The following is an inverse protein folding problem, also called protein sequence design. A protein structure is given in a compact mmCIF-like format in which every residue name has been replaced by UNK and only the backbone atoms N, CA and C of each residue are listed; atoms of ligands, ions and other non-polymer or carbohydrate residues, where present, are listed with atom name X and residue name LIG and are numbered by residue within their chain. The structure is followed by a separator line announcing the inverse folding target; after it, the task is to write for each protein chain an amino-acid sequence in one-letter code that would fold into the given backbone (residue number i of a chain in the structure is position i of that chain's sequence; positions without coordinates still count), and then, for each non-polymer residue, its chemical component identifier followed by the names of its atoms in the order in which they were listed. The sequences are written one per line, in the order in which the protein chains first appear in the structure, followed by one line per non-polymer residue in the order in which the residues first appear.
data_IF_506675012535
#
_entry.id   IF_506675012535
#
_cell.length_a   1.000
_cell.length_b   1.000
_cell.length_c   1.000
_cell.angle_alpha   90.00
_cell.angle_beta   90.00
_cell.angle_gamma   90.00
#
_symmetry.space_group_name_H-M   'P 1'
#
loop_
_entity.id
_entity.type
_entity.pdbx_description
1 polymer ?
#
# COMPACT_ATOMS: atom_id res chain seq x y z
N UNK A 1 13.65 -58.37 -15.56
CA UNK A 1 14.74 -56.92 -15.43
C UNK A 1 14.51 -55.57 -15.82
N UNK A 2 13.38 -55.49 -17.17
CA UNK A 2 13.33 -54.30 -17.98
C UNK A 2 12.08 -53.49 -17.02
N UNK A 3 11.14 -54.50 -16.70
CA UNK A 3 9.49 -53.52 -15.50
C UNK A 3 10.23 -53.41 -14.42
N UNK A 4 11.69 -53.39 -13.99
CA UNK A 4 12.00 -53.12 -12.47
C UNK A 4 12.31 -51.52 -12.54
N UNK A 5 13.11 -51.55 -13.60
CA UNK A 5 14.09 -50.45 -14.30
C UNK A 5 12.96 -49.22 -14.51
N UNK A 6 11.76 -49.54 -15.54
CA UNK A 6 10.73 -48.40 -15.60
C UNK A 6 9.57 -47.89 -14.42
N UNK A 7 9.67 -48.83 -13.21
CA UNK A 7 9.04 -48.39 -12.40
C UNK A 7 10.33 -47.41 -10.92
N UNK A 8 11.41 -47.94 -11.11
CA UNK A 8 12.30 -46.93 -10.63
C UNK A 8 12.89 -45.21 -11.13
N UNK A 9 12.76 -45.66 -12.52
CA UNK A 9 12.29 -44.23 -13.50
C UNK A 9 11.58 -43.62 -13.05
N UNK A 10 10.02 -44.68 -13.20
CA UNK A 10 8.36 -43.21 -12.67
C UNK A 10 8.93 -42.58 -11.27
N UNK A 11 9.11 -43.68 -10.13
CA UNK A 11 9.25 -43.69 -8.82
C UNK A 11 10.28 -41.90 -8.15
N UNK A 12 11.57 -41.85 -9.71
CA UNK A 12 12.39 -41.18 -9.16
C UNK A 12 11.85 -40.10 -9.55
N UNK A 13 10.94 -39.78 -11.18
CA UNK A 13 10.53 -38.52 -11.99
C UNK A 13 9.84 -38.08 -10.91
N UNK A 14 8.92 -39.00 -10.15
CA UNK A 14 7.97 -38.53 -9.40
C UNK A 14 8.40 -38.05 -8.08
N UNK A 15 9.50 -38.21 -7.41
CA UNK A 15 10.01 -37.74 -6.08
C UNK A 15 11.04 -36.45 -6.80
N UNK A 16 11.01 -35.97 -8.09
CA UNK A 16 11.72 -35.00 -8.58
C UNK A 16 10.60 -33.88 -8.82
N UNK A 17 9.15 -34.38 -9.11
CA UNK A 17 8.12 -32.85 -9.15
C UNK A 17 7.61 -32.09 -7.89
N UNK A 18 7.94 -32.86 -6.50
CA UNK A 18 7.72 -32.61 -5.25
C UNK A 18 8.56 -31.81 -4.54
N UNK A 19 9.56 -31.73 -5.00
CA UNK A 19 10.46 -30.39 -4.67
C UNK A 19 9.88 -29.34 -5.70
N UNK A 20 8.90 -28.87 -5.24
CA UNK A 20 8.33 -27.31 -5.61
C UNK A 20 8.59 -26.83 -4.35
N UNK A 21 9.65 -25.93 -4.63
CA UNK A 21 10.41 -25.49 -3.52
C UNK A 21 9.38 -23.93 -3.27
N UNK A 22 8.54 -24.05 -2.34
CA UNK A 22 8.00 -22.82 -1.58
C UNK A 22 9.00 -22.12 -1.11
N UNK A 23 9.21 -21.28 -2.08
CA UNK A 23 9.71 -20.10 -1.68
C UNK A 23 9.28 -19.36 -0.81
N UNK A 24 9.27 -19.39 0.53
CA UNK A 24 8.97 -18.09 1.11
C UNK A 24 9.61 -17.34 1.31
N UNK A 25 9.32 -16.28 0.19
CA UNK A 25 9.35 -15.21 -0.35
C UNK A 25 9.73 -14.01 0.90
N UNK A 26 10.58 -14.00 1.77
CA UNK A 26 11.03 -12.91 2.78
C UNK A 26 10.68 -11.70 2.54
N UNK A 27 9.38 -11.59 3.27
CA UNK A 27 9.09 -10.01 2.73
C UNK A 27 10.43 -8.84 2.93
N UNK A 28 10.70 -8.44 2.14
CA UNK A 28 11.96 -7.08 2.32
C UNK A 28 11.86 -6.02 3.45
N UNK A 29 12.85 -5.86 4.08
CA UNK A 29 12.78 -5.39 5.23
C UNK A 29 12.16 -4.08 5.05
N UNK A 30 13.08 -3.61 3.92
CA UNK A 30 12.24 -2.03 2.98
C UNK A 30 10.88 -1.48 3.12
N UNK A 31 10.35 -2.92 3.22
CA UNK A 31 8.67 -2.60 2.78
C UNK A 31 7.93 -2.39 3.91
N UNK A 32 6.67 -1.70 3.81
CA UNK A 32 5.95 -1.38 4.82
C UNK A 32 5.65 -2.42 6.11
N UNK A 33 5.66 -2.23 7.28
CA UNK A 33 5.64 -3.09 8.23
C UNK A 33 4.31 -3.82 8.98
N UNK A 34 4.15 -4.70 8.94
CA UNK A 34 2.22 -5.15 9.60
C UNK A 34 2.43 -4.44 11.16
N UNK A 35 1.16 -4.09 11.29
CA UNK A 35 0.84 -3.53 12.52
C UNK A 35 -0.24 -4.29 13.12
N UNK A 36 0.02 -5.25 14.64
CA UNK A 36 -0.89 -5.93 14.84
C UNK A 36 -1.74 -4.97 16.04
N UNK A 37 -2.52 -4.60 15.59
CA UNK A 37 -3.27 -3.27 16.17
C UNK A 37 -4.87 -3.92 16.41
N UNK A 38 -5.67 -3.79 16.81
CA UNK A 38 -7.03 -4.28 16.48
C UNK A 38 -7.89 -3.12 16.40
N UNK A 39 -8.51 -2.69 16.26
CA UNK A 39 -9.74 -3.64 14.80
C UNK A 39 -8.79 -3.70 13.50
N UNK A 40 -7.61 -3.60 13.44
CA UNK A 40 -7.19 -3.38 11.69
C UNK A 40 -7.38 -4.68 11.63
N UNK A 41 -7.20 -5.27 9.79
CA UNK A 41 -6.85 -5.91 9.81
C UNK A 41 -6.02 -6.35 8.32
N UNK A 42 -5.44 -4.84 8.15
CA UNK A 42 -4.89 -4.33 6.79
C UNK A 42 -3.91 -2.68 7.72
N UNK A 43 -3.49 -3.04 8.45
CA UNK A 43 -2.42 -1.37 9.11
C UNK A 43 -1.32 -2.14 8.85
N UNK A 44 -0.54 -0.89 8.06
CA UNK A 44 1.29 -1.10 8.50
C UNK A 44 1.32 0.32 8.27
N UNK A 45 2.82 0.15 8.87
CA UNK A 45 3.64 1.34 9.31
C UNK A 45 4.92 1.33 7.88
N UNK A 46 4.65 2.62 7.23
CA UNK A 46 5.57 2.56 6.28
C UNK A 46 6.71 2.90 6.43
N UNK A 47 7.14 3.89 7.63
CA UNK A 47 7.69 4.78 7.98
C UNK A 47 7.48 5.20 8.92
N UNK A 48 8.84 6.42 9.45
CA UNK A 48 8.13 6.75 10.77
C UNK A 48 7.19 8.22 10.48
N UNK A 49 7.08 8.28 9.83
CA UNK A 49 5.72 9.69 9.70
C UNK A 49 4.08 8.90 8.85
N UNK A 50 4.21 8.13 8.11
CA UNK A 50 2.96 7.35 7.42
C UNK A 50 2.87 6.14 7.38
N UNK A 51 1.82 5.83 7.59
CA UNK A 51 1.02 4.52 8.01
C UNK A 51 -0.33 4.65 6.92
N UNK A 52 -0.63 3.01 6.60
CA UNK A 52 -1.67 2.83 5.41
C UNK A 52 -2.15 2.03 6.07
N UNK A 53 -3.76 1.86 6.12
CA UNK A 53 -4.70 0.52 6.55
C UNK A 53 -5.99 0.70 5.56
N UNK A 54 -6.94 -0.32 5.74
CA UNK A 54 -8.19 -0.23 5.73
C UNK A 54 -8.78 1.18 6.30
N UNK A 55 -10.08 1.63 5.56
CA UNK A 55 -11.39 2.25 6.55
C UNK A 55 -11.19 2.21 8.33
N UNK A 56 -10.65 3.13 8.67
CA UNK A 56 -10.37 3.09 10.04
C UNK A 56 -12.30 2.71 10.60
N UNK A 57 -12.72 2.09 11.52
CA UNK A 57 -13.84 2.05 12.33
C UNK A 57 -13.65 3.18 13.39
N UNK A 58 -14.70 3.30 14.26
CA UNK A 58 -14.90 4.13 15.47
C UNK A 58 -14.13 3.81 16.34
N UNK A 59 -14.34 2.39 16.76
CA UNK A 59 -13.07 2.21 17.61
C UNK A 59 -11.52 2.35 17.02
N UNK A 60 -11.10 1.72 15.77
CA UNK A 60 -9.59 2.15 15.14
C UNK A 60 -9.45 3.31 15.25
N UNK A 61 -10.35 4.21 15.03
CA UNK A 61 -9.91 5.88 15.10
C UNK A 61 -9.40 6.25 16.36
N UNK A 62 -10.09 5.59 17.98
CA UNK A 62 -9.49 5.77 18.91
C UNK A 62 -7.95 5.20 18.96
N UNK A 63 -8.17 3.84 18.34
CA UNK A 63 -6.54 3.11 18.19
C UNK A 63 -5.37 3.97 17.69
N UNK A 64 -5.81 4.69 16.56
CA UNK A 64 -4.82 5.32 16.05
C UNK A 64 -4.46 6.34 17.19
N UNK A 65 -5.35 7.64 17.66
CA UNK A 65 -4.96 8.67 18.11
C UNK A 65 -4.29 7.79 19.67
N UNK A 66 -4.67 6.93 19.89
CA UNK A 66 -3.92 6.29 21.40
C UNK A 66 -2.84 5.98 20.92
N UNK A 67 -1.93 5.20 19.73
CA UNK A 67 -0.96 5.34 19.21
C UNK A 67 -0.19 6.20 18.76
N UNK A 68 -0.70 7.35 18.71
CA UNK A 68 0.00 8.73 18.29
C UNK A 68 -0.25 9.06 17.22
N UNK A 69 -0.97 8.74 16.57
CA UNK A 69 -1.22 9.46 15.00
C UNK A 69 -1.85 10.49 14.98
N UNK A 70 -1.55 12.00 14.26
CA UNK A 70 -2.08 13.04 14.50
C UNK A 70 -2.87 13.40 13.28
N UNK A 71 -2.80 12.84 12.05
CA UNK A 71 -3.60 13.35 10.66
C UNK A 71 -3.77 11.97 10.51
N UNK A 72 -5.79 12.04 9.23
CA UNK A 72 -5.79 11.34 8.65
C UNK A 72 -6.06 11.22 7.46
N UNK A 73 -5.40 10.96 6.04
CA UNK A 73 -5.81 11.22 4.54
C UNK A 73 -6.82 10.15 4.35
N UNK A 74 -7.93 10.34 4.14
CA UNK A 74 -9.32 9.73 3.47
C UNK A 74 -8.90 10.27 2.00
N UNK A 75 -8.84 8.71 1.62
CA UNK A 75 -9.06 8.65 -0.21
C UNK A 75 -10.52 8.18 -0.77
N UNK A 76 -11.50 8.33 0.41
CA UNK A 76 -12.78 7.49 -0.04
C UNK A 76 -13.36 8.81 -0.95
N UNK A 77 -14.26 8.63 -1.73
CA UNK A 77 -14.74 9.66 -2.61
C UNK A 77 -16.34 9.96 -2.20
N UNK A 78 -16.97 8.77 -1.36
CA UNK A 78 -18.25 9.03 -1.25
C UNK A 78 -18.34 9.56 0.64
N UNK A 79 -17.54 8.35 1.04
CA UNK A 79 -17.73 8.52 2.86
C UNK A 79 -17.04 9.50 3.44
N UNK A 80 -17.03 10.23 4.78
CA UNK A 80 -16.25 10.89 5.37
C UNK A 80 -15.96 10.21 6.81
N UNK A 81 -14.74 10.58 7.24
CA UNK A 81 -14.33 9.73 8.72
C UNK A 81 -14.67 10.18 9.89
N UNK A 82 -15.50 11.94 9.94
CA UNK A 82 -15.83 13.09 10.71
C UNK A 82 -16.86 12.21 11.96
N UNK A 83 -17.77 11.29 11.59
CA UNK A 83 -18.42 10.32 12.75
C UNK A 83 -17.49 9.72 13.57
N UNK A 84 -16.74 8.87 13.00
CA UNK A 84 -15.99 7.82 13.24
C UNK A 84 -15.23 8.35 14.13
N UNK A 85 -14.60 9.73 14.21
CA UNK A 85 -13.45 10.04 14.47
C UNK A 85 -13.96 11.12 15.85
N UNK A 86 -15.22 11.55 15.78
CA UNK A 86 -15.00 12.35 16.30
C UNK A 86 -15.09 12.49 18.40
N UNK A 87 -14.36 11.91 18.65
CA UNK A 87 -14.12 11.42 19.95
C UNK A 87 -12.48 11.28 20.27
N UNK A 88 -11.90 11.80 19.13
CA UNK A 88 -10.45 11.75 19.12
C UNK A 88 -9.69 13.07 18.69
N UNK A 89 -8.47 13.26 18.89
CA UNK A 89 -7.99 14.46 18.30
C UNK A 89 -7.62 14.43 16.79
N UNK A 90 -7.93 13.65 16.24
CA UNK A 90 -7.23 13.25 15.02
C UNK A 90 -7.85 14.19 13.77
N UNK A 91 -6.64 15.18 13.67
CA UNK A 91 -7.15 15.99 12.03
C UNK A 91 -7.42 15.42 11.01
N UNK A 92 -8.42 15.16 10.56
CA UNK A 92 -9.18 15.23 8.64
C UNK A 92 -8.77 15.60 8.01
N UNK A 93 -8.04 15.27 6.64
CA UNK A 93 -8.22 15.77 5.78
C UNK A 93 -8.48 14.56 4.65
N UNK A 94 -9.42 14.71 3.54
CA UNK A 94 -9.32 14.26 2.52
C UNK A 94 -9.15 14.80 1.17
N UNK A 95 -9.07 13.91 0.15
CA UNK A 95 -8.53 13.89 -1.26
C UNK A 95 -10.00 12.66 -1.98
N UNK A 96 -10.97 12.69 -3.01
CA UNK A 96 -11.58 12.22 -3.60
C UNK A 96 -10.98 11.61 -4.51
N UNK A 97 -10.78 10.23 -4.96
CA UNK A 97 -10.18 9.73 -5.69
C UNK A 97 -11.15 8.53 -6.09
N UNK A 98 -11.59 8.46 -7.61
CA UNK A 98 -12.19 7.51 -8.05
C UNK A 98 -10.91 6.67 -8.64
N UNK A 99 -11.61 5.24 -8.10
CA UNK A 99 -10.23 4.24 -8.23
C UNK A 99 -10.27 3.74 -9.89
N UNK A 100 -11.54 3.62 -10.70
CA UNK A 100 -11.15 3.54 -12.12
C UNK A 100 -10.41 4.43 -12.94
N UNK A 101 -10.71 5.48 -12.59
CA UNK A 101 -10.14 7.27 -13.15
C UNK A 101 -9.30 7.69 -12.77
N UNK A 102 -8.47 6.99 -11.71
CA UNK A 102 -7.15 8.19 -10.65
C UNK A 102 -6.34 8.94 -12.16
N UNK A 103 -6.14 9.95 -11.85
CA UNK A 103 -5.00 10.70 -12.50
C UNK A 103 -3.61 11.36 -11.57
N UNK A 104 -2.67 11.71 -12.32
CA UNK A 104 -1.67 11.97 -12.28
C UNK A 104 -2.05 13.53 -11.60
N UNK A 105 -2.70 13.90 -11.78
CA UNK A 105 -2.77 15.49 -10.59
C UNK A 105 -3.49 15.21 -9.11
N UNK A 106 -4.43 13.96 -9.54
CA UNK A 106 -5.39 13.73 -8.22
C UNK A 106 -3.73 12.71 -6.85
N UNK A 107 -2.74 12.59 -7.77
CA UNK A 107 -1.62 11.81 -7.05
C UNK A 107 -1.00 12.94 -6.16
N UNK A 108 -0.79 13.64 -7.52
CA UNK A 108 -0.04 15.00 -6.97
C UNK A 108 -0.69 15.65 -6.09
N UNK A 109 -1.68 15.81 -5.73
CA UNK A 109 -2.75 16.91 -4.85
C UNK A 109 -2.41 15.76 -3.55
N UNK A 110 -2.90 14.17 -3.41
CA UNK A 110 -2.67 13.47 -2.21
C UNK A 110 -1.34 13.94 -1.31
N UNK A 111 -0.42 13.69 -3.03
CA UNK A 111 0.99 13.15 -1.91
C UNK A 111 0.90 14.69 -1.29
N UNK A 112 0.97 16.25 -1.90
CA UNK A 112 0.98 17.28 -1.45
C UNK A 112 0.17 17.83 -0.01
N UNK A 113 -0.80 17.06 0.37
CA UNK A 113 -1.57 17.19 1.42
C UNK A 113 -0.93 15.71 2.16
N UNK A 114 -0.59 15.23 1.89
CA UNK A 114 0.38 14.15 2.94
C UNK A 114 1.55 14.43 3.12
N UNK A 115 2.71 15.21 2.63
CA UNK A 115 3.52 15.96 3.13
C UNK A 115 3.11 17.02 3.83
N UNK A 116 2.34 18.05 3.95
CA UNK A 116 1.76 18.98 4.52
C UNK A 116 1.51 18.71 5.90
N UNK A 117 0.65 17.77 6.33
CA UNK A 117 -0.40 17.59 7.33
C UNK A 117 0.97 17.05 8.40
N UNK A 118 -0.04 17.71 9.91
CA UNK A 118 0.81 17.26 11.05
C UNK A 118 0.76 15.50 11.22
N UNK A 119 2.68 14.93 11.55
CA UNK A 119 2.77 13.48 11.54
C UNK A 119 2.80 13.16 13.49
N UNK A 120 2.62 11.47 13.27
CA UNK A 120 2.34 10.33 11.93
C UNK A 120 0.92 10.76 11.25
N UNK A 121 0.92 10.35 10.09
CA UNK A 121 -0.17 10.51 9.35
C UNK A 121 -0.69 9.17 8.84
N UNK A 122 -1.85 8.74 8.79
CA UNK A 122 -2.61 7.74 8.13
C UNK A 122 -3.26 8.23 7.01
N UNK A 123 -3.15 7.02 5.67
CA UNK A 123 -3.31 7.34 4.71
C UNK A 123 -4.57 5.80 4.25
N UNK A 124 -5.60 6.23 4.08
CA UNK A 124 -6.85 5.33 3.83
C UNK A 124 -7.85 5.16 2.80
N UNK A 125 -7.86 4.12 2.48
CA UNK A 125 -9.36 3.86 1.61
C UNK A 125 -10.43 3.24 1.87
N UNK A 126 -11.21 2.58 1.16
CA UNK A 126 -12.03 1.68 1.78
C UNK A 126 -11.37 -0.29 2.50
N UNK A 127 -10.40 -0.19 1.54
CA UNK A 127 -9.77 -1.59 2.07
C UNK A 127 -7.93 -1.37 2.26
N UNK A 128 -7.27 0.01 2.08
CA UNK A 128 -6.13 0.63 2.40
C UNK A 128 -5.37 -0.52 1.00
N UNK A 129 -6.02 -0.93 0.26
CA UNK A 129 -5.21 -1.60 -0.85
C UNK A 129 -5.06 -0.79 -2.56
N UNK A 130 -5.70 -0.54 -3.16
CA UNK A 130 -5.63 0.08 -4.72
C UNK A 130 -5.40 1.69 -4.24
N UNK A 131 -6.28 2.30 -3.93
CA UNK A 131 -5.85 4.01 -3.92
C UNK A 131 -5.15 4.66 -3.31
N UNK A 132 -4.93 3.76 -1.66
CA UNK A 132 -3.76 3.85 -0.62
C UNK A 132 -2.62 3.17 -1.15
N UNK A 133 -2.83 1.94 -2.26
CA UNK A 133 -1.18 1.65 -2.33
C UNK A 133 -1.05 2.47 -3.38
N UNK A 134 -1.67 3.48 -4.39
CA UNK A 134 -0.98 3.72 -5.42
C UNK A 134 -0.27 4.97 -4.89
N UNK A 135 -0.77 5.95 -3.42
CA UNK A 135 -0.65 6.88 -3.15
C UNK A 135 1.02 6.65 -2.79
N UNK A 136 0.78 5.56 -1.58
CA UNK A 136 1.88 4.77 -0.60
C UNK A 136 3.15 4.82 -2.19
N UNK A 137 3.01 4.01 -3.17
CA UNK A 137 3.89 3.72 -4.50
C UNK A 137 4.38 5.12 -5.25
N UNK A 138 3.72 6.35 -4.95
CA UNK A 138 4.43 7.23 -5.32
C UNK A 138 5.43 8.20 -4.44
N UNK A 139 4.41 8.09 -3.16
CA UNK A 139 5.22 8.39 -2.09
C UNK A 139 6.76 7.71 -1.84
N UNK A 140 6.97 6.99 -2.03
CA UNK A 140 8.12 6.30 -1.94
C UNK A 140 8.65 6.05 -3.43
N UNK A 141 8.38 6.79 -4.01
CA UNK A 141 9.10 7.30 -5.38
C UNK A 141 9.70 8.51 -5.14
N UNK A 142 8.92 9.36 -4.89
CA UNK A 142 8.69 11.06 -4.66
C UNK A 142 9.77 11.36 -3.64
N UNK A 143 9.37 10.81 -2.20
CA UNK A 143 9.92 11.33 -0.77
C UNK A 143 10.90 10.46 -0.54
N UNK A 144 10.81 9.26 -1.00
CA UNK A 144 11.84 8.10 -0.12
C UNK A 144 12.60 7.83 -1.21
N UNK A 145 13.07 8.40 -2.43
CA UNK A 145 14.26 8.12 -3.71
C UNK A 145 14.21 6.25 -4.20
N UNK A 146 12.85 5.61 -3.78
CA UNK A 146 12.87 4.05 -4.68
C UNK A 146 12.62 4.39 -5.75
N UNK A 147 12.92 3.29 -6.40
CA UNK A 147 13.26 3.07 -7.92
C UNK A 147 11.62 2.76 -8.19
N UNK A 148 10.96 3.42 -9.21
CA UNK A 148 9.60 2.85 -9.84
C UNK A 148 9.19 1.22 -9.84
N UNK A 149 10.29 0.55 -9.81
CA UNK A 149 10.46 -0.82 -9.99
C UNK A 149 9.86 -1.52 -8.28
N UNK A 150 10.51 -0.89 -7.62
CA UNK A 150 10.69 -1.52 -6.72
C UNK A 150 9.44 -0.65 -5.74
N UNK A 151 8.76 0.61 -5.86
CA UNK A 151 7.57 1.34 -5.46
C UNK A 151 6.88 0.37 -5.68
N UNK A 152 6.41 0.02 -6.99
CA UNK A 152 5.31 -0.90 -7.96
C UNK A 152 5.33 -2.14 -7.49
N UNK A 153 6.48 -3.29 -7.54
CA UNK A 153 6.72 -4.33 -6.61
C UNK A 153 6.16 -4.57 -5.59
N UNK A 154 6.52 -3.63 -4.23
CA UNK A 154 5.66 -3.31 -2.71
C UNK A 154 4.11 -3.25 -2.88
N UNK A 155 3.67 -1.88 -4.28
CA UNK A 155 2.40 -2.42 -3.93
C UNK A 155 1.77 -3.50 -4.65
N UNK A 156 2.15 -4.27 -5.21
CA UNK A 156 1.94 -5.51 -5.84
C UNK A 156 1.87 -6.50 -4.88
N UNK A 157 3.07 -6.72 -4.56
CA UNK A 157 3.46 -8.02 -3.50
C UNK A 157 3.91 -7.81 -2.39
N UNK A 158 3.43 -6.76 -1.80
CA UNK A 158 3.31 -6.32 -0.89
C UNK A 158 2.03 -7.03 0.34
N UNK A 159 1.38 -7.57 0.23
CA UNK A 159 0.25 -8.45 0.47
C UNK A 159 -0.89 -7.16 1.08
N UNK A 160 -1.37 -6.14 0.55
CA UNK A 160 -2.13 -5.18 1.23
C UNK A 160 -3.13 -5.62 0.55
N UNK A 161 -3.15 -6.76 -0.51
CA UNK A 161 -4.91 -7.20 -1.40
C UNK A 161 -5.49 -5.89 -2.75
N UNK A 162 -4.11 -5.68 -3.76
CA UNK A 162 -4.19 -4.92 -4.26
C UNK A 162 -4.92 -5.67 -5.39
N UNK A 163 -6.23 -5.10 -5.93
CA UNK A 163 -7.19 -5.90 -6.79
C UNK A 163 -6.90 -5.21 -8.13
N UNK A 164 -5.54 -5.96 -8.82
CA UNK A 164 -4.99 -5.70 -9.93
C UNK A 164 -5.82 -6.30 -11.45
N UNK A 165 -6.13 -7.41 -11.50
CA UNK A 165 -7.16 -7.11 -12.78
C UNK A 165 -8.22 -6.40 -12.80
N UNK A 166 -8.94 -5.68 -12.02
CA UNK A 166 -10.03 -4.71 -12.02
C UNK A 166 -9.04 -3.07 -11.97
N UNK A 167 -8.13 -2.97 -11.39
CA UNK A 167 -7.46 -1.46 -11.61
C UNK A 167 -6.18 -1.46 -12.20
N UNK A 168 -5.75 -2.09 -13.09
CA UNK A 168 -4.57 -2.41 -14.38
C UNK A 168 -4.18 -0.58 -14.81
N UNK A 169 -5.51 0.32 -14.61
CA UNK A 169 -5.43 1.44 -14.67
C UNK A 169 -4.26 2.28 -13.57
N UNK A 170 -4.13 1.66 -12.64
CA UNK A 170 -3.23 2.06 -11.52
C UNK A 170 -2.05 1.64 -11.97
N UNK A 171 -1.73 0.68 -12.46
CA UNK A 171 -0.39 0.35 -12.58
C UNK A 171 0.52 1.00 -13.90
N UNK A 172 -0.86 1.10 -15.33
CA UNK A 172 -0.46 1.77 -16.15
C UNK A 172 -0.04 3.30 -15.66
N UNK A 173 -0.79 4.22 -14.76
CA UNK A 173 -0.31 5.06 -14.18
C UNK A 173 1.02 5.39 -13.46
N UNK A 174 1.17 4.44 -12.53
CA UNK A 174 2.54 4.17 -11.67
C UNK A 174 3.71 4.14 -12.56
N UNK A 175 3.81 3.27 -13.62
CA UNK A 175 4.54 2.96 -14.70
C UNK A 175 4.87 4.35 -15.37
N UNK A 176 3.35 5.76 -15.71
CA UNK A 176 3.72 6.75 -16.46
C UNK A 176 4.40 7.66 -15.86
N UNK A 177 4.38 7.61 -14.77
CA UNK A 177 5.12 9.01 -13.83
C UNK A 177 6.20 8.80 -14.42
N UNK A 178 6.57 10.71 -14.19
CA UNK A 178 7.87 11.26 -14.46
C UNK A 178 7.86 11.63 -12.92
N UNK A 179 8.72 11.09 -12.18
CA UNK A 179 9.64 11.31 -10.96
C UNK A 179 10.11 12.35 -10.53
N UNK A 180 10.80 12.70 -11.57
CA UNK A 180 11.52 14.20 -11.27
C UNK A 180 10.12 15.33 -11.31
N UNK A 181 9.88 15.12 -12.31
CA UNK A 181 8.57 16.17 -12.68
C UNK A 181 7.47 16.19 -11.55
N UNK A 182 6.68 15.11 -10.76
CA UNK A 182 6.54 14.99 -9.54
C UNK A 182 7.14 15.80 -8.39
N UNK A 183 8.51 15.51 -8.12
CA UNK A 183 9.11 15.98 -6.97
C UNK A 183 9.46 17.64 -6.82
N UNK A 184 9.42 17.95 -8.12
CA UNK A 184 9.48 19.67 -8.46
C UNK A 184 8.31 20.11 -8.34
N UNK A 185 7.54 19.93 -8.70
CA UNK A 185 5.48 19.97 -8.30
C UNK A 185 4.95 19.87 -6.81
N UNK A 186 5.70 18.83 -6.44
CA UNK A 186 5.68 19.32 -4.65
C UNK A 186 6.92 19.82 -4.27
N UNK A 187 7.96 20.63 -4.60
CA UNK A 187 8.64 21.48 -4.03
C UNK A 187 9.89 20.52 -3.37
N UNK A 188 9.73 19.09 -4.03
CA UNK A 188 11.43 18.61 -3.13
C UNK A 188 12.49 18.52 -3.71
N UNK A 189 11.86 19.39 -5.16
CA UNK A 189 13.47 19.54 -6.17
C UNK A 189 13.24 20.84 -6.63
N UNK A 190 14.79 21.33 -7.15
CA UNK A 190 14.06 22.59 -7.55
C UNK A 190 14.57 22.77 -8.91
#
# INVERSE_FOLDING_TARGET
MKKNLTLLLTFYFLLLTTLSYSQSTIRPVSWAKQINLPPFYNLYKVDEFVYRSEQPTKEGMKALDSLGIKSILSLRNILTDKLAAKDTKLTLCQYRINTWTITYEEVVASLRILINVDKPTLVHCKHGSDRTGCIIAAYRMAVQNWSKEDAIKEFREGGYGFHEEWFENILILLEKIDIDQMKAELGLIK
#
